data_IF_188132541764
#
_entry.id   IF_188132541764
#
_cell.length_a   1.000
_cell.length_b   1.000
_cell.length_c   1.000
_cell.angle_alpha   90.00
_cell.angle_beta   90.00
_cell.angle_gamma   90.00
#
_symmetry.space_group_name_H-M   'P 1'
#
loop_
_entity.id
_entity.type
_entity.pdbx_description
1 polymer ?
#
# COMPACT_ATOMS: atom_id res chain seq x y z
N UNK A 1 -26.13 0.03 11.05
CA UNK A 1 -25.46 -0.84 10.26
C UNK A 1 -24.67 -2.20 11.30
N UNK A 2 -24.66 -3.54 11.17
CA UNK A 2 -24.60 -4.46 11.90
C UNK A 2 -22.52 -4.25 12.46
N UNK A 3 -22.36 -4.58 14.01
CA UNK A 3 -21.28 -4.20 14.18
C UNK A 3 -20.07 -5.66 13.54
N UNK A 4 -20.44 -6.74 13.42
CA UNK A 4 -19.87 -7.58 12.69
C UNK A 4 -19.53 -7.30 11.66
N UNK A 5 -20.72 -6.54 10.77
CA UNK A 5 -20.10 -6.09 9.55
C UNK A 5 -19.40 -5.39 9.16
N UNK A 6 -19.00 -4.31 10.14
CA UNK A 6 -18.15 -3.40 10.47
C UNK A 6 -17.15 -3.87 10.62
N UNK A 7 -16.93 -4.91 11.56
CA UNK A 7 -15.39 -5.80 12.15
C UNK A 7 -15.00 -6.39 10.45
N UNK A 8 -15.89 -6.69 9.94
CA UNK A 8 -15.62 -7.83 8.73
C UNK A 8 -14.92 -6.74 7.31
N UNK A 9 -15.86 -5.70 7.48
CA UNK A 9 -14.98 -4.51 6.57
C UNK A 9 -13.75 -4.00 6.63
N UNK A 10 -13.25 -4.03 8.26
CA UNK A 10 -12.25 -3.04 8.54
C UNK A 10 -11.28 -4.01 8.41
N UNK A 11 -11.17 -5.65 8.50
CA UNK A 11 -10.55 -6.68 8.43
C UNK A 11 -10.29 -6.64 6.74
N UNK A 12 -10.99 -6.73 6.00
CA UNK A 12 -10.96 -7.10 4.46
C UNK A 12 -9.98 -5.71 3.71
N UNK A 13 -10.69 -5.03 4.33
CA UNK A 13 -9.71 -3.69 3.99
C UNK A 13 -8.30 -3.83 4.54
N UNK A 14 -8.02 -4.09 5.48
CA UNK A 14 -6.73 -4.07 5.85
C UNK A 14 -5.78 -5.50 5.00
N UNK A 15 -6.71 -6.75 4.82
CA UNK A 15 -6.14 -7.49 3.95
C UNK A 15 -5.98 -7.62 2.40
N UNK A 16 -6.47 -6.42 1.92
CA UNK A 16 -6.38 -6.02 1.04
C UNK A 16 -5.54 -4.91 0.82
N UNK A 17 -5.07 -4.25 1.72
CA UNK A 17 -3.73 -3.42 1.75
C UNK A 17 -2.30 -4.24 1.67
N UNK A 18 -2.63 -5.45 2.66
CA UNK A 18 -1.46 -5.86 2.85
C UNK A 18 -1.08 -6.82 1.64
N UNK A 19 -2.12 -7.29 0.54
CA UNK A 19 -2.16 -7.72 -0.95
C UNK A 19 -1.93 -7.06 -1.90
N UNK A 20 -2.36 -5.75 -1.73
CA UNK A 20 -1.74 -4.90 -2.72
C UNK A 20 0.03 -4.57 -2.29
N UNK A 21 0.04 -3.93 -1.11
CA UNK A 21 1.36 -3.84 -0.84
C UNK A 21 2.58 -5.00 -0.62
N UNK A 22 2.14 -6.32 -0.70
CA UNK A 22 2.70 -7.25 -1.01
C UNK A 22 2.94 -7.95 -2.77
N UNK A 23 2.28 -7.50 -3.31
CA UNK A 23 1.84 -7.66 -4.70
C UNK A 23 2.99 -6.54 -5.45
N UNK A 24 2.79 -5.20 -4.98
CA UNK A 24 3.65 -4.10 -5.63
C UNK A 24 5.47 -4.66 -4.96
N UNK A 25 5.46 -5.20 -4.01
CA UNK A 25 6.72 -5.54 -3.50
C UNK A 25 7.32 -6.97 -4.68
N UNK A 26 6.53 -7.98 -4.48
CA UNK A 26 7.18 -9.00 -5.96
C UNK A 26 6.83 -8.51 -7.00
N UNK A 27 6.12 -7.80 -7.26
CA UNK A 27 6.65 -6.89 -8.48
C UNK A 27 7.65 -5.85 -8.92
N UNK A 28 7.67 -5.21 -7.79
CA UNK A 28 9.10 -4.51 -8.10
C UNK A 28 10.71 -5.71 -8.23
N UNK A 29 10.72 -6.48 -6.92
CA UNK A 29 11.18 -7.96 -7.15
C UNK A 29 11.85 -8.55 -8.14
N UNK A 30 10.60 -8.73 -8.96
CA UNK A 30 10.68 -9.70 -10.22
C UNK A 30 11.16 -7.94 -11.25
N UNK A 31 10.75 -6.76 -11.33
CA UNK A 31 12.16 -5.47 -11.98
C UNK A 31 12.78 -5.62 -11.69
N UNK A 32 13.28 -5.56 -10.37
CA UNK A 32 14.98 -5.65 -10.41
C UNK A 32 15.53 -6.84 -10.98
N UNK A 33 15.37 -7.43 -10.48
CA UNK A 33 15.51 -9.00 -12.08
C UNK A 33 15.73 -8.80 -13.16
N UNK A 34 15.17 -8.23 -13.78
CA UNK A 34 15.01 -7.89 -15.05
C UNK A 34 16.07 -6.63 -15.35
N UNK A 35 15.98 -5.90 -14.31
CA UNK A 35 16.89 -4.57 -14.76
C UNK A 35 18.56 -5.53 -14.25
N UNK A 36 18.47 -5.85 -13.61
CA UNK A 36 20.14 -6.62 -13.46
C UNK A 36 20.43 -7.68 -14.22
N UNK A 37 19.74 -8.70 -14.45
CA UNK A 37 19.65 -9.70 -15.37
C UNK A 37 19.59 -9.50 -16.61
N UNK A 38 18.62 -8.62 -17.17
CA UNK A 38 18.65 -8.57 -18.56
C UNK A 38 19.57 -8.09 -19.49
N UNK A 39 19.04 -7.96 -20.75
CA UNK A 39 20.10 -7.34 -21.97
C UNK A 39 20.29 -5.79 -21.14
N UNK A 40 21.34 -4.95 -21.27
CA UNK A 40 21.82 -3.81 -21.19
C UNK A 40 21.08 -2.45 -22.03
N UNK A 41 21.24 -1.32 -21.46
CA UNK A 41 20.85 -0.42 -22.40
C UNK A 41 19.08 -0.09 -21.91
N UNK A 42 18.86 1.15 -22.32
CA UNK A 42 17.57 1.84 -22.05
C UNK A 42 16.36 0.94 -22.53
N UNK A 43 15.60 0.59 -21.71
CA UNK A 43 14.02 -0.21 -21.92
C UNK A 43 12.70 0.83 -21.91
N UNK A 44 12.26 1.41 -22.86
CA UNK A 44 11.04 2.43 -22.48
C UNK A 44 9.84 1.34 -21.82
N UNK A 45 9.28 -0.17 -22.30
CA UNK A 45 8.94 -0.67 -21.73
C UNK A 45 8.71 -1.20 -20.44
N UNK A 46 10.25 -1.21 -19.78
CA UNK A 46 11.06 -1.31 -18.38
C UNK A 46 10.39 -0.02 -17.81
N UNK A 47 10.82 1.25 -18.18
CA UNK A 47 10.40 2.19 -17.56
C UNK A 47 8.69 2.77 -17.34
N UNK A 48 8.17 2.43 -17.88
CA UNK A 48 6.89 2.57 -17.79
C UNK A 48 6.31 1.20 -17.20
N UNK A 49 6.59 0.03 -16.93
CA UNK A 49 6.55 -0.91 -15.97
C UNK A 49 6.60 -0.03 -14.64
N UNK A 50 7.88 0.35 -14.15
CA UNK A 50 8.36 0.80 -13.08
C UNK A 50 7.51 1.96 -12.74
N UNK A 51 6.99 2.92 -13.45
CA UNK A 51 6.11 3.64 -13.18
C UNK A 51 4.61 3.31 -13.16
N UNK A 52 3.79 2.17 -13.47
CA UNK A 52 2.91 1.79 -13.44
C UNK A 52 2.90 0.71 -11.94
N UNK A 53 3.44 0.25 -11.48
CA UNK A 53 3.71 -0.80 -10.33
C UNK A 53 3.69 0.30 -9.33
N UNK A 54 4.92 1.43 -9.53
CA UNK A 54 4.96 2.28 -8.50
C UNK A 54 3.59 3.65 -8.01
N UNK A 55 2.82 3.76 -9.25
CA UNK A 55 1.57 4.39 -9.18
C UNK A 55 0.77 3.43 -8.60
N UNK A 56 0.51 2.13 -9.10
CA UNK A 56 -0.49 1.25 -8.48
C UNK A 56 -0.36 0.97 -6.85
N UNK A 57 0.89 0.68 -6.74
CA UNK A 57 1.21 0.48 -4.81
C UNK A 57 0.98 1.86 -4.27
N UNK A 58 1.04 3.15 -5.00
CA UNK A 58 0.91 3.96 -4.18
C UNK A 58 -1.30 4.56 -4.07
N UNK A 59 -1.31 4.69 -5.50
CA UNK A 59 -2.65 4.45 -5.00
C UNK A 59 -3.31 3.43 -4.68
N UNK A 60 -3.86 2.41 -4.68
CA UNK A 60 -4.39 1.36 -4.81
C UNK A 60 -3.74 1.09 -3.02
N UNK A 61 -2.74 1.30 -2.73
CA UNK A 61 -2.52 1.09 -0.82
C UNK A 61 -3.02 2.02 -0.31
N UNK A 62 -2.99 3.58 -0.81
CA UNK A 62 -3.96 4.81 -0.41
C UNK A 62 -5.51 4.63 -0.02
N UNK A 63 -5.46 4.01 -0.87
CA UNK A 63 -7.22 3.87 -1.04
C UNK A 63 -7.53 3.00 0.01
N UNK A 64 -6.81 1.90 -0.08
CA UNK A 64 -7.37 0.84 1.28
C UNK A 64 -7.64 1.38 2.86
N UNK A 65 -5.67 1.97 3.16
CA UNK A 65 -5.97 2.96 4.19
C UNK A 65 -6.85 3.78 4.76
N UNK A 66 -6.77 4.79 3.76
CA UNK A 66 -8.33 5.41 3.65
C UNK A 66 -9.62 5.21 3.86
N UNK A 67 -9.93 3.67 3.12
CA UNK A 67 -11.11 2.88 3.81
C UNK A 67 -11.05 2.77 5.34
N UNK A 68 -10.30 1.96 5.52
CA UNK A 68 -9.64 1.40 7.12
C UNK A 68 -9.73 2.80 8.09
N UNK A 69 -9.30 4.24 7.56
CA UNK A 69 -9.78 5.66 8.68
C UNK A 69 -11.05 5.72 8.56
N UNK A 70 -11.71 5.82 7.16
CA UNK A 70 -13.15 6.43 7.49
C UNK A 70 -14.36 5.15 8.49
N UNK A 71 -13.42 4.15 8.25
CA UNK A 71 -14.57 2.93 9.16
C UNK A 71 -14.16 3.22 10.92
N UNK A 72 -12.85 3.81 11.36
CA UNK A 72 -12.36 3.80 12.24
C UNK A 72 -13.22 5.24 12.53
N UNK A 73 -13.26 6.32 11.42
CA UNK A 73 -14.40 7.58 12.08
C UNK A 73 -15.25 7.36 12.81
N UNK A 74 -16.27 6.17 11.57
CA UNK A 74 -17.86 5.75 11.66
C UNK A 74 -18.01 4.83 13.26
N UNK A 75 -16.75 4.33 14.07
CA UNK A 75 -16.97 3.81 15.08
C UNK A 75 -18.39 4.53 15.92
N UNK A 76 -18.92 3.96 16.23
CA UNK A 76 -20.04 3.78 17.68
C UNK A 76 -19.54 4.04 18.28
N UNK A 77 -20.25 4.70 19.79
CA UNK A 77 -19.53 5.25 21.06
C UNK A 77 -19.48 4.30 22.02
N UNK A 78 -20.10 2.78 22.09
CA UNK A 78 -20.19 2.02 22.56
C UNK A 78 -19.01 0.81 22.40
N UNK A 79 -18.57 0.84 20.90
CA UNK A 79 -17.98 -0.01 20.24
C UNK A 79 -15.91 1.12 20.70
N UNK A 80 -16.46 1.83 20.67
CA UNK A 80 -15.19 3.28 20.38
C UNK A 80 -14.74 3.21 22.23
N UNK A 81 -15.69 3.07 22.88
CA UNK A 81 -15.03 3.11 24.53
C UNK A 81 -14.21 1.36 25.42
N UNK A 82 -14.51 0.27 24.40
CA UNK A 82 -14.17 -1.55 24.30
C UNK A 82 -12.74 -0.69 24.10
N UNK A 83 -11.53 -1.56 25.05
CA UNK A 83 -10.46 -1.51 24.50
C UNK A 83 -9.80 -2.00 23.50
N UNK A 84 -10.56 -2.76 22.47
CA UNK A 84 -10.58 -3.17 21.03
C UNK A 84 -10.69 -1.80 20.50
N UNK A 85 -11.53 -1.11 20.82
CA UNK A 85 -12.13 0.27 19.86
C UNK A 85 -10.91 1.24 20.30
N UNK A 86 -10.34 1.32 21.36
CA UNK A 86 -9.61 2.42 21.52
C UNK A 86 -8.37 1.63 20.91
N UNK A 87 -7.69 0.71 20.71
CA UNK A 87 -6.66 0.10 20.55
C UNK A 87 -6.43 0.52 18.44
N UNK A 88 -7.77 -0.10 18.28
CA UNK A 88 -8.00 0.81 16.82
C UNK A 88 -7.81 2.12 16.35
N UNK A 89 -8.56 3.25 17.36
CA UNK A 89 -8.75 4.84 17.15
C UNK A 89 -7.03 4.85 17.72
N UNK A 90 -5.99 4.57 18.19
CA UNK A 90 -4.85 5.20 18.35
C UNK A 90 -3.61 4.68 17.41
N UNK A 91 -4.39 3.85 16.62
CA UNK A 91 -3.00 3.91 15.08
C UNK A 91 -3.39 4.81 14.29
N UNK A 92 -1.79 4.85 14.05
CA UNK A 92 -1.94 6.30 13.19
C UNK A 92 -1.91 6.17 11.71
N UNK A 93 -2.91 5.40 11.19
CA UNK A 93 -2.68 5.03 9.97
C UNK A 93 -2.66 6.14 8.91
N UNK A 94 -3.08 7.35 9.00
CA UNK A 94 -2.40 8.39 8.25
C UNK A 94 -0.55 8.51 7.90
N UNK A 95 -0.10 8.13 8.97
CA UNK A 95 1.48 8.61 9.20
C UNK A 95 1.73 6.59 8.60
N UNK A 96 0.78 6.25 8.33
CA UNK A 96 1.43 4.83 7.60
C UNK A 96 1.12 4.59 6.09
N UNK A 97 0.01 5.64 5.29
CA UNK A 97 -0.10 5.53 4.33
C UNK A 97 1.00 6.40 4.00
N UNK A 98 1.68 7.38 4.62
CA UNK A 98 2.66 8.51 4.13
C UNK A 98 3.75 7.50 3.80
N UNK A 99 4.22 7.07 5.10
CA UNK A 99 5.66 6.28 4.79
C UNK A 99 5.50 4.85 3.68
N UNK A 100 4.40 4.03 3.76
CA UNK A 100 4.16 3.23 2.71
C UNK A 100 4.25 3.79 1.26
N UNK A 101 3.68 5.01 1.35
CA UNK A 101 3.86 5.96 -0.30
C UNK A 101 5.35 6.28 -0.79
N UNK A 102 6.07 6.86 0.30
CA UNK A 102 7.07 7.26 0.41
C UNK A 102 7.87 5.82 0.20
N UNK A 103 8.04 4.77 0.70
CA UNK A 103 9.09 3.62 0.37
C UNK A 103 8.64 3.24 -1.19
N UNK A 104 7.42 2.79 -0.90
CA UNK A 104 6.63 2.77 -2.80
C UNK A 104 7.74 3.43 -4.00
N UNK A 105 7.47 4.70 -3.43
CA UNK A 105 7.95 5.88 -4.12
C UNK A 105 9.42 5.72 -4.59
N UNK A 106 10.51 5.46 -3.53
CA UNK A 106 11.84 5.37 -3.48
C UNK A 106 11.98 4.33 -3.96
N UNK A 107 11.80 3.07 -3.79
CA UNK A 107 11.92 1.64 -4.51
C UNK A 107 11.48 2.07 -6.18
N UNK A 108 11.04 2.71 -6.78
CA UNK A 108 10.69 3.15 -8.27
C UNK A 108 11.38 4.46 -8.63
N UNK A 109 12.05 4.76 -7.73
CA UNK A 109 13.35 6.16 -8.20
C UNK A 109 14.34 5.52 -8.09
N UNK A 110 14.67 4.46 -7.55
CA UNK A 110 15.58 3.26 -7.70
C UNK A 110 16.17 2.50 -8.70
N UNK A 111 15.11 1.60 -9.21
CA UNK A 111 14.80 1.18 -10.53
C UNK A 111 14.70 1.79 -11.55
N UNK A 112 14.17 3.11 -11.22
CA UNK A 112 14.39 3.72 -12.56
C UNK A 112 15.35 4.83 -12.91
N UNK A 113 16.26 5.00 -11.40
CA UNK A 113 18.04 5.27 -11.83
C UNK A 113 18.67 4.21 -12.41
N UNK A 114 18.74 2.97 -11.96
CA UNK A 114 19.12 2.07 -12.70
C UNK A 114 18.85 1.26 -13.90
N UNK A 115 17.52 2.02 -14.59
CA UNK A 115 17.24 1.78 -15.84
C UNK A 115 18.26 2.85 -16.54
N UNK A 116 18.43 4.16 -16.27
CA UNK A 116 18.89 4.90 -16.65
C UNK A 116 20.53 4.96 -16.98
N UNK A 117 21.02 3.95 -15.99
CA UNK A 117 22.64 4.08 -15.35
C UNK A 117 23.58 2.98 -16.43
#
# INVERSE_FOLDING_TARGET
MDSQIRSTLSLARQTHYFDVMRTTIFAFVGLAAIIELGPEGYSAPLTMLVISVTAFGILAGSTALEDVRNLIADLDTEMAQTNFGKGIKARNVKALKAISAILIGLIGVAELYAIFT
#
